data_IF_633111258213
#
_entry.id   IF_633111258213
#
_cell.length_a   1.000
_cell.length_b   1.000
_cell.length_c   1.000
_cell.angle_alpha   90.00
_cell.angle_beta   90.00
_cell.angle_gamma   90.00
#
_symmetry.space_group_name_H-M   'P 1'
#
loop_
_entity.id
_entity.type
_entity.pdbx_description
1 polymer ?
#
# COMPACT_ATOMS: atom_id res chain seq x y z
N UNK A 1 -18.87 -1.26 5.21
CA UNK A 1 -17.97 0.17 5.39
C UNK A 1 -16.74 0.30 4.84
N UNK A 2 -16.60 1.99 4.53
CA UNK A 2 -15.35 2.28 3.96
C UNK A 2 -14.99 2.22 5.82
N UNK A 3 -13.65 1.70 5.80
CA UNK A 3 -12.76 1.42 6.93
C UNK A 3 -12.03 2.99 7.22
N UNK A 4 -11.93 3.72 7.80
CA UNK A 4 -11.34 5.10 8.26
C UNK A 4 -10.00 4.82 8.98
N UNK A 5 -10.39 3.81 9.65
CA UNK A 5 -9.04 3.39 10.33
C UNK A 5 -8.05 2.52 9.81
N UNK A 6 -6.63 2.87 10.01
CA UNK A 6 -5.62 2.29 9.76
C UNK A 6 -5.09 0.61 9.68
N UNK A 7 -6.60 0.02 10.07
CA UNK A 7 -6.64 -1.58 10.45
C UNK A 7 -7.90 -2.18 9.90
N UNK A 8 -9.05 -1.13 9.38
CA UNK A 8 -10.06 -1.36 8.67
C UNK A 8 -10.25 -1.51 7.14
N UNK A 9 -9.50 -2.73 6.56
CA UNK A 9 -9.41 -2.83 5.30
C UNK A 9 -11.04 -2.88 4.39
N UNK A 10 -11.41 -2.65 3.09
CA UNK A 10 -11.91 -2.45 2.67
C UNK A 10 -12.17 -2.94 1.44
N UNK A 11 -12.31 -4.55 1.33
CA UNK A 11 -12.27 -5.65 0.20
C UNK A 11 -11.34 -5.50 0.06
N UNK A 12 -9.86 -6.24 0.51
CA UNK A 12 -8.75 -6.26 0.00
C UNK A 12 -8.11 -7.32 -1.18
N UNK A 13 -7.46 -7.05 -1.84
CA UNK A 13 -7.59 -8.17 -3.11
C UNK A 13 -6.16 -9.15 -3.08
N UNK A 14 -4.97 -8.38 -3.01
CA UNK A 14 -3.26 -8.85 -3.65
C UNK A 14 -2.96 -8.63 -2.06
N UNK A 15 -1.85 -9.48 -1.47
CA UNK A 15 -1.12 -9.71 -0.26
C UNK A 15 0.35 -10.23 -0.70
N UNK A 16 1.28 -9.52 -0.26
CA UNK A 16 2.32 -10.12 -0.29
C UNK A 16 3.38 -9.99 1.67
N UNK A 17 3.76 -11.26 1.28
CA UNK A 17 4.81 -11.43 2.94
C UNK A 17 6.08 -11.64 2.03
N UNK A 18 6.67 -10.71 3.60
CA UNK A 18 8.39 -10.90 2.90
C UNK A 18 8.96 -12.02 3.89
N UNK A 19 10.63 -12.47 3.66
CA UNK A 19 11.06 -13.45 4.70
C UNK A 19 11.70 -12.30 5.84
N UNK A 20 11.20 -11.27 6.25
CA UNK A 20 11.39 -10.44 7.62
C UNK A 20 9.56 -10.36 8.60
N UNK A 21 8.95 -11.49 7.93
CA UNK A 21 7.13 -11.31 7.88
C UNK A 21 6.64 -9.92 8.27
N UNK A 22 7.12 -9.21 6.84
CA UNK A 22 6.53 -7.76 6.73
C UNK A 22 4.93 -8.48 6.24
N UNK A 23 3.89 -7.94 6.21
CA UNK A 23 2.72 -7.91 5.57
C UNK A 23 2.63 -6.74 4.70
N UNK A 24 1.90 -7.11 3.72
CA UNK A 24 1.51 -5.69 2.27
C UNK A 24 0.31 -5.94 1.76
N UNK A 25 -0.48 -5.27 1.95
CA UNK A 25 -1.85 -5.36 1.62
C UNK A 25 -2.68 -4.65 0.48
N UNK A 26 -2.93 -4.95 -0.52
CA UNK A 26 -3.77 -4.01 -1.59
C UNK A 26 -5.23 -3.54 -0.97
N UNK A 27 -5.19 -2.34 -0.07
CA UNK A 27 -6.65 -2.19 0.22
C UNK A 27 -7.48 -1.38 -0.71
N UNK A 28 -7.67 -2.42 -1.54
CA UNK A 28 -8.46 -1.95 -3.15
C UNK A 28 -9.61 -0.90 -2.68
N UNK A 29 -10.58 -1.10 -1.31
CA UNK A 29 -11.81 -0.16 -1.44
C UNK A 29 -11.62 0.62 -0.86
N UNK A 30 -10.48 1.05 -0.14
CA UNK A 30 -10.23 2.17 0.25
C UNK A 30 -8.64 3.14 -0.28
N UNK A 31 -8.26 2.16 -1.78
CA UNK A 31 -7.06 3.27 -2.69
C UNK A 31 -5.85 3.15 -1.70
N UNK A 32 -5.78 2.26 -1.36
CA UNK A 32 -4.49 2.56 -0.68
C UNK A 32 -3.68 1.14 -0.34
N UNK A 33 -2.59 0.99 -0.08
CA UNK A 33 -1.23 0.06 0.40
C UNK A 33 -1.21 0.00 1.89
N UNK A 34 -1.62 -1.22 2.58
CA UNK A 34 -1.21 -0.72 4.06
C UNK A 34 -0.11 -2.30 4.18
N UNK A 35 0.38 -1.95 5.67
CA UNK A 35 1.83 -2.73 5.43
C UNK A 35 1.73 -2.91 7.53
N UNK A 36 2.10 -4.03 7.53
CA UNK A 36 1.80 -4.65 9.15
C UNK A 36 3.84 -5.36 9.22
N UNK A 37 4.23 -4.71 10.34
CA UNK A 37 5.51 -5.47 10.18
C UNK A 37 5.10 -7.04 11.59
N UNK A 38 6.08 -8.00 11.30
CA UNK A 38 6.57 -9.14 12.04
C UNK A 38 6.26 -8.58 13.79
N UNK A 39 5.35 -9.65 14.50
CA UNK A 39 5.00 -9.06 15.79
C UNK A 39 4.43 -8.39 16.14
N UNK A 40 3.80 -7.37 15.09
CA UNK A 40 3.01 -6.23 15.18
C UNK A 40 1.51 -6.10 15.69
N UNK A 41 0.60 -5.90 16.34
CA UNK A 41 -0.28 -5.63 16.42
C UNK A 41 -1.19 -5.42 15.29
N UNK A 42 -2.42 -6.64 15.64
CA UNK A 42 -3.36 -6.30 13.68
C UNK A 42 -3.68 -5.03 13.72
N UNK A 43 -4.02 -3.72 15.09
CA UNK A 43 -4.73 -2.19 15.14
C UNK A 43 -3.46 -1.40 14.33
N UNK A 44 -2.53 -1.90 14.28
CA UNK A 44 -1.19 -0.85 13.97
C UNK A 44 -0.58 -1.42 12.58
N UNK A 45 -1.56 -1.14 11.74
CA UNK A 45 -1.41 -1.30 10.43
C UNK A 45 -0.61 0.38 9.91
N UNK A 46 0.06 0.90 9.14
CA UNK A 46 0.24 1.76 8.49
C UNK A 46 0.13 2.23 6.75
N UNK A 47 -0.10 3.12 6.30
CA UNK A 47 -0.07 3.07 5.31
C UNK A 47 1.01 3.19 4.37
N UNK A 48 1.63 2.66 3.45
CA UNK A 48 2.73 2.86 2.81
C UNK A 48 2.36 3.22 1.51
N UNK A 49 1.36 3.35 0.88
CA UNK A 49 1.21 3.94 -0.28
C UNK A 49 -0.20 4.65 -0.36
N UNK A 50 -0.58 5.29 -1.86
CA UNK A 50 -1.98 5.83 -1.56
C UNK A 50 -2.51 6.79 -0.49
N UNK A 51 -3.96 6.39 -0.28
CA UNK A 51 -4.65 6.77 0.48
C UNK A 51 -4.83 8.64 0.71
N UNK A 52 -4.65 9.11 -0.48
CA UNK A 52 -4.60 10.57 -0.51
C UNK A 52 -5.76 11.37 -1.93
N UNK A 53 -6.86 9.68 -1.08
CA UNK A 53 -7.70 10.24 -2.57
C UNK A 53 -8.09 9.56 -3.86
N UNK A 54 -8.61 8.36 -4.32
CA UNK A 54 -8.51 7.65 -5.70
C UNK A 54 -7.88 8.97 -7.06
N UNK A 55 -7.09 8.57 -7.68
CA UNK A 55 -6.43 9.64 -9.32
C UNK A 55 -5.38 8.69 -9.21
N UNK A 56 -4.25 9.64 -10.21
CA UNK A 56 -3.62 9.43 -11.06
C UNK A 56 -2.23 9.80 -10.93
N UNK A 57 -2.52 10.99 -9.79
CA UNK A 57 -0.97 11.20 -9.17
C UNK A 57 0.09 10.60 -9.10
N UNK A 58 1.40 11.65 -8.54
CA UNK A 58 2.19 10.97 -8.17
C UNK A 58 2.04 9.84 -6.48
N UNK A 59 1.12 10.46 -5.62
CA UNK A 59 0.72 10.04 -4.12
C UNK A 59 -0.89 9.45 -4.10
N UNK A 60 -1.46 8.83 -5.42
CA UNK A 60 -2.31 8.48 -5.61
C UNK A 60 -2.27 7.07 -6.36
N UNK A 61 -3.60 6.62 -5.90
CA UNK A 61 -4.04 5.20 -6.57
C UNK A 61 -5.30 4.65 -7.08
N UNK A 62 -5.87 3.81 -7.59
CA UNK A 62 -6.96 3.67 -8.17
C UNK A 62 -7.46 2.39 -7.60
N UNK A 63 -7.74 1.88 -7.03
CA UNK A 63 -8.21 0.06 -7.08
C UNK A 63 -7.12 -1.02 -6.90
N UNK A 64 -6.10 -0.30 -6.55
CA UNK A 64 -4.97 -1.49 -6.62
C UNK A 64 -5.76 -2.48 -6.10
N UNK A 65 -4.80 -3.70 -6.93
CA UNK A 65 -5.70 -5.41 -6.92
C UNK A 65 -4.40 -6.17 -6.31
N UNK A 66 -2.90 -5.26 -6.48
CA UNK A 66 -1.75 -6.29 -6.30
C UNK A 66 -0.84 -5.65 -5.84
N UNK A 67 0.37 -6.04 -4.68
CA UNK A 67 1.40 -5.31 -4.29
C UNK A 67 2.58 -6.51 -3.99
N UNK A 68 4.24 -6.06 -4.13
CA UNK A 68 4.95 -6.94 -3.85
C UNK A 68 6.15 -6.12 -3.17
N UNK A 69 7.09 -6.07 -2.00
CA UNK A 69 7.84 -5.37 -2.08
C UNK A 69 9.66 -5.94 -2.98
N UNK A 70 9.90 -4.95 -3.72
CA UNK A 70 11.33 -5.31 -4.00
C UNK A 70 12.18 -4.51 -3.46
N UNK A 71 13.06 -5.58 -2.52
CA UNK A 71 13.77 -5.60 -1.16
C UNK A 71 15.09 -4.88 -2.05
N UNK A 72 15.62 -4.89 -3.55
CA UNK A 72 16.61 -4.55 -4.32
C UNK A 72 16.94 -2.89 -4.25
N UNK A 73 15.39 -2.34 -4.34
CA UNK A 73 15.09 -0.90 -4.18
C UNK A 73 14.82 -0.44 -3.21
N UNK A 74 14.44 -0.93 -2.43
CA UNK A 74 13.42 -0.66 -1.20
C UNK A 74 11.92 0.05 -2.01
N UNK A 75 11.34 -0.33 -2.48
CA UNK A 75 10.09 0.23 -2.80
C UNK A 75 9.66 -1.33 -3.11
N UNK A 76 7.82 -0.43 -3.49
CA UNK A 76 6.72 -1.63 -3.71
C UNK A 76 6.50 -1.29 -5.65
N UNK A 77 6.32 -2.78 -6.28
CA UNK A 77 5.61 -2.50 -7.41
C UNK A 77 3.56 -3.12 -7.00
N UNK A 78 3.35 -1.92 -7.81
CA UNK A 78 1.76 -2.20 -7.74
C UNK A 78 1.32 -2.19 -8.83
N UNK A 79 0.35 -2.90 -8.78
CA UNK A 79 -0.82 -3.53 -9.76
C UNK A 79 -1.89 -2.31 -9.46
N UNK A 80 -1.61 -1.37 -9.95
CA UNK A 80 -2.85 0.20 -10.07
C UNK A 80 -3.99 0.21 -11.28
N UNK A 81 -4.56 -0.84 -10.85
CA UNK A 81 -5.53 -1.63 -11.84
C UNK A 81 -6.45 -0.23 -12.31
N UNK A 82 -7.02 0.45 -11.95
CA UNK A 82 -7.94 1.66 -11.93
C UNK A 82 -7.60 2.58 -13.19
N UNK A 83 -5.98 2.91 -12.62
CA UNK A 83 -4.95 3.79 -13.60
C UNK A 83 -4.53 2.80 -14.74
N UNK A 84 -4.65 1.74 -15.27
CA UNK A 84 -3.97 0.71 -15.92
C UNK A 84 -2.80 0.88 -15.91
N UNK A 85 -1.74 0.71 -14.76
CA UNK A 85 -0.35 0.90 -15.05
C UNK A 85 -0.33 -0.03 -13.55
N UNK A 86 0.85 0.00 -13.74
CA UNK A 86 2.04 -0.91 -12.70
C UNK A 86 2.91 0.36 -12.16
N UNK A 87 3.02 0.21 -10.98
CA UNK A 87 3.62 1.52 -10.43
C UNK A 87 4.59 1.04 -9.58
N UNK A 88 6.14 1.77 -9.64
CA UNK A 88 6.96 1.76 -8.67
C UNK A 88 6.73 2.84 -7.70
N UNK A 89 6.90 2.21 -6.05
CA UNK A 89 6.91 3.69 -5.28
C UNK A 89 7.88 3.06 -4.08
N UNK A 90 8.59 4.65 -4.17
CA UNK A 90 9.55 4.30 -2.95
C UNK A 90 9.20 4.21 -1.80
N UNK A 91 9.86 3.43 -0.81
CA UNK A 91 9.44 2.97 0.57
C UNK A 91 10.44 4.34 1.25
N UNK A 92 11.26 5.41 1.13
CA UNK A 92 12.14 5.81 1.68
C UNK A 92 11.26 6.93 1.66
N UNK A 93 10.81 7.56 2.76
CA UNK A 93 10.28 8.69 3.36
C UNK A 93 10.99 9.70 2.34
N UNK A 94 10.00 10.39 1.20
CA UNK A 94 10.51 11.47 0.24
C UNK A 94 10.41 12.69 1.84
N UNK A 95 12.10 12.74 1.84
CA UNK A 95 12.02 14.18 2.61
C UNK A 95 12.13 15.22 1.49
N UNK A 96 10.77 15.60 1.36
CA UNK A 96 10.81 16.64 0.99
C UNK A 96 9.44 17.80 2.55
N UNK A 97 10.42 17.94 3.26
CA UNK A 97 9.98 19.22 3.45
C UNK A 97 10.82 20.41 2.76
N UNK A 98 9.95 21.57 2.15
CA UNK A 98 10.24 22.23 1.43
C UNK A 98 8.72 22.72 1.01
#
# INVERSE_FOLDING_TARGET
RRGSATYELYRPFGLFVDDDQTVVIADYGNDRIMQWKNGGDTTNGQVVAGGNGRGNGLHQLYYPTDVLIDKETDSLIICDRGNQRVVRWSRRSGTTQG
#
